data_IF_787266142795
#
_entry.id   IF_787266142795
#
_cell.length_a   1.000
_cell.length_b   1.000
_cell.length_c   1.000
_cell.angle_alpha   90.00
_cell.angle_beta   90.00
_cell.angle_gamma   90.00
#
_symmetry.space_group_name_H-M   'P 1'
#
loop_
_entity.id
_entity.type
_entity.pdbx_description
1 polymer ?
#
# COMPACT_ATOMS: atom_id res chain seq x y z
N UNK A 1 -5.91 -12.89 4.92
CA UNK A 1 -7.18 -13.52 5.58
C UNK A 1 -7.88 -13.08 5.61
N UNK A 2 -9.09 -13.23 5.55
CA UNK A 2 -10.89 -12.12 5.78
C UNK A 2 -11.50 -12.93 6.10
N UNK A 3 -12.10 -12.60 6.73
CA UNK A 3 -13.37 -12.78 8.15
C UNK A 3 -13.90 -11.88 9.06
N UNK A 4 -14.86 -12.57 9.82
CA UNK A 4 -15.43 -12.04 11.26
C UNK A 4 -14.10 -11.74 12.18
N UNK A 5 -13.41 -10.69 12.57
CA UNK A 5 -12.66 -10.92 13.69
C UNK A 5 -13.60 -9.73 15.16
N UNK A 6 -13.45 -10.98 16.12
CA UNK A 6 -13.61 -10.26 17.69
C UNK A 6 -14.45 -10.81 18.36
N UNK A 7 -14.81 -10.44 19.17
CA UNK A 7 -15.30 -10.77 20.68
C UNK A 7 -16.71 -11.31 20.16
N UNK A 8 -17.60 -12.09 20.71
CA UNK A 8 -19.20 -12.11 20.70
C UNK A 8 -20.04 -11.32 20.81
N UNK A 9 -20.65 -10.58 20.03
CA UNK A 9 -21.09 -8.99 19.99
C UNK A 9 -20.66 -8.00 19.79
N UNK A 10 -19.19 -7.97 19.15
CA UNK A 10 -18.44 -6.87 18.32
C UNK A 10 -17.88 -7.47 17.42
N UNK A 11 -18.02 -8.45 16.03
CA UNK A 11 -17.28 -8.37 15.09
C UNK A 11 -17.44 -7.49 13.89
N UNK A 12 -16.32 -7.61 13.62
CA UNK A 12 -15.62 -6.53 12.38
C UNK A 12 -15.05 -7.82 11.22
N UNK A 13 -15.82 -7.16 10.17
CA UNK A 13 -15.66 -8.32 8.90
C UNK A 13 -14.37 -7.25 8.11
N UNK A 14 -13.41 -8.01 8.41
CA UNK A 14 -11.84 -6.88 7.74
C UNK A 14 -10.45 -8.18 7.44
N UNK A 15 -9.73 -7.55 6.77
CA UNK A 15 -8.60 -8.33 6.35
C UNK A 15 -7.28 -8.19 7.41
N UNK A 16 -6.99 -9.29 7.39
CA UNK A 16 -5.51 -9.63 7.85
C UNK A 16 -4.34 -9.93 7.51
N UNK A 17 -3.10 -9.42 7.34
CA UNK A 17 -1.95 -10.38 6.49
C UNK A 17 -1.03 -9.17 6.20
N UNK A 18 0.39 -9.69 5.82
CA UNK A 18 1.26 -8.56 5.19
C UNK A 18 1.07 -7.60 3.97
N UNK A 19 -0.34 -7.81 3.48
CA UNK A 19 -0.07 -6.44 2.25
C UNK A 19 -1.12 -5.63 2.93
N UNK A 20 -2.16 -6.10 3.99
CA UNK A 20 -2.84 -5.09 4.59
C UNK A 20 -1.68 -3.61 5.39
N UNK A 21 -1.09 -4.42 5.84
CA UNK A 21 0.34 -3.86 6.73
C UNK A 21 1.02 -3.03 5.38
N UNK A 22 1.43 -3.49 4.89
CA UNK A 22 2.44 -2.84 3.79
C UNK A 22 1.51 -1.60 2.81
N UNK A 23 0.36 -1.69 2.74
CA UNK A 23 -0.57 -0.93 2.26
C UNK A 23 -0.50 0.11 3.41
N UNK A 24 -0.79 0.14 4.45
CA UNK A 24 -1.06 1.33 5.51
C UNK A 24 0.61 1.84 5.28
N UNK A 25 1.90 1.00 5.42
CA UNK A 25 3.35 1.35 5.66
C UNK A 25 3.46 2.19 4.57
N UNK A 26 2.82 2.03 3.03
CA UNK A 26 3.38 2.60 1.42
C UNK A 26 2.16 3.66 1.46
N UNK A 27 1.28 4.52 2.47
CA UNK A 27 0.71 5.26 2.49
C UNK A 27 1.82 6.55 3.33
N UNK A 28 2.02 5.74 4.33
CA UNK A 28 3.06 6.51 4.94
C UNK A 28 4.57 7.36 4.22
N UNK A 29 4.56 6.79 3.08
CA UNK A 29 5.74 7.32 2.41
C UNK A 29 5.33 8.16 1.72
N UNK A 30 4.30 8.32 1.35
CA UNK A 30 3.37 9.89 0.16
C UNK A 30 4.02 11.08 0.89
N UNK A 31 4.49 11.05 2.30
CA UNK A 31 4.85 12.24 2.44
C UNK A 31 6.05 12.99 1.90
N UNK A 32 7.32 11.36 2.08
CA UNK A 32 8.38 11.21 1.03
C UNK A 32 8.31 11.80 -0.15
N UNK A 33 7.48 10.95 -0.26
CA UNK A 33 7.51 10.96 -2.22
C UNK A 33 6.71 11.87 -3.20
N UNK A 34 6.12 12.79 -2.41
CA UNK A 34 5.63 13.88 -2.56
C UNK A 34 5.07 14.61 -1.72
N UNK A 35 6.25 15.66 -1.03
CA UNK A 35 5.87 16.40 0.15
C UNK A 35 5.27 17.30 -0.46
N UNK A 36 5.37 18.60 -1.46
CA UNK A 36 5.05 19.39 -2.07
C UNK A 36 3.12 19.31 -2.22
N UNK A 37 2.55 17.96 -2.68
CA UNK A 37 1.49 17.63 -2.81
C UNK A 37 0.51 17.63 -1.83
N UNK A 38 -0.62 18.44 -2.32
CA UNK A 38 -1.83 18.24 -1.51
C UNK A 38 -2.42 16.85 -1.16
N UNK A 39 -2.29 16.10 -2.26
CA UNK A 39 -2.45 14.44 -2.00
C UNK A 39 -1.53 13.95 -3.27
N UNK A 40 -1.62 12.45 -2.85
CA UNK A 40 -0.94 11.88 -3.98
C UNK A 40 -1.53 10.38 -3.51
N UNK A 41 -1.56 9.70 -4.85
CA UNK A 41 -1.58 7.96 -4.91
C UNK A 41 -0.75 7.04 -5.31
N UNK A 42 -0.34 6.07 -4.19
CA UNK A 42 0.77 5.19 -4.30
C UNK A 42 0.37 3.90 -4.51
N UNK A 43 1.02 3.04 -5.64
CA UNK A 43 0.45 1.67 -5.95
C UNK A 43 2.04 1.40 -6.17
N UNK A 44 1.67 -0.43 -5.60
CA UNK A 44 2.47 -1.04 -5.90
C UNK A 44 2.79 -1.52 -7.50
N UNK A 45 3.79 -2.29 -7.79
CA UNK A 45 4.05 -2.56 -8.69
C UNK A 45 3.00 -3.64 -8.99
N UNK A 46 3.08 -4.80 -8.32
CA UNK A 46 1.94 -5.89 -8.51
C UNK A 46 0.49 -5.75 -8.65
N UNK A 47 -0.16 -4.01 -8.28
CA UNK A 47 -1.29 -3.80 -8.10
C UNK A 47 -1.33 -2.82 -9.42
N UNK A 48 -0.04 -1.93 -9.66
CA UNK A 48 -0.30 -1.51 -11.06
C UNK A 48 0.15 -2.34 -12.56
N UNK A 49 0.71 -3.90 -12.24
CA UNK A 49 0.56 -4.41 -13.37
C UNK A 49 -1.08 -5.08 -13.45
N UNK A 50 -1.42 -5.51 -12.31
CA UNK A 50 -2.96 -5.92 -11.76
C UNK A 50 -3.76 -4.89 -12.74
N UNK A 51 -3.90 -3.71 -12.79
CA UNK A 51 -4.73 -2.63 -13.04
C UNK A 51 -4.26 -2.38 -14.62
N UNK A 52 -3.90 -3.50 -15.49
CA UNK A 52 -3.27 -2.62 -16.86
C UNK A 52 -2.40 -1.94 -16.96
N UNK A 53 -1.84 -1.41 -15.96
CA UNK A 53 -0.77 -0.31 -16.07
C UNK A 53 -0.75 1.08 -16.58
N UNK A 54 -1.86 1.75 -15.89
CA UNK A 54 -2.42 3.09 -15.37
C UNK A 54 -0.94 3.91 -15.64
N UNK A 55 -1.51 5.45 -16.37
CA UNK A 55 0.09 6.03 -16.17
C UNK A 55 0.62 6.71 -14.56
N UNK A 56 1.45 6.33 -14.37
CA UNK A 56 2.10 6.38 -13.22
C UNK A 56 4.01 6.43 -13.74
N UNK A 57 4.58 7.12 -12.59
CA UNK A 57 5.98 7.61 -12.12
C UNK A 57 6.77 6.26 -11.51
N UNK A 58 7.88 5.88 -11.68
CA UNK A 58 8.46 5.31 -10.86
C UNK A 58 9.12 6.35 -9.38
N UNK A 59 8.66 6.01 -8.03
CA UNK A 59 9.66 6.51 -7.71
C UNK A 59 10.91 5.93 -6.77
N UNK A 60 11.22 4.71 -7.49
CA UNK A 60 12.25 3.72 -6.65
C UNK A 60 11.42 2.60 -5.98
N UNK A 61 12.59 1.52 -5.37
CA UNK A 61 12.49 0.76 -4.50
C UNK A 61 12.28 1.59 -3.43
N UNK A 62 11.38 1.05 -2.24
CA UNK A 62 10.73 1.81 -1.01
C UNK A 62 11.33 0.40 0.02
N UNK A 63 12.20 0.79 1.25
CA UNK A 63 12.27 -0.02 2.09
C UNK A 63 10.59 -0.36 2.83
N UNK A 64 10.23 -0.95 3.17
CA UNK A 64 8.58 -1.65 3.72
C UNK A 64 8.99 -1.82 5.05
N UNK A 65 8.89 -1.25 6.08
CA UNK A 65 8.86 -2.04 7.70
C UNK A 65 8.07 -3.00 7.68
N UNK A 66 8.97 -4.46 8.07
CA UNK A 66 8.58 -6.14 8.38
C UNK A 66 8.64 -6.47 6.78
N UNK A 67 9.12 -5.73 5.65
CA UNK A 67 9.48 -6.65 4.49
C UNK A 67 11.49 -7.02 4.56
N UNK A 68 11.17 -7.86 4.25
CA UNK A 68 13.24 -8.75 4.27
C UNK A 68 13.43 -7.99 2.78
N UNK A 69 12.10 -7.51 1.59
CA UNK A 69 12.82 -7.14 0.31
C UNK A 69 12.31 -6.05 -0.01
N UNK A 70 12.88 -4.75 -0.53
CA UNK A 70 12.67 -3.56 -0.72
C UNK A 70 11.49 -3.83 -1.94
N UNK A 71 10.40 -2.39 -1.77
CA UNK A 71 8.92 -2.89 -2.71
C UNK A 71 8.95 -2.05 -3.77
N UNK A 72 8.98 -1.91 -5.05
CA UNK A 72 8.73 -1.20 -5.90
C UNK A 72 7.39 -0.32 -5.82
N UNK A 73 7.08 0.82 -5.83
CA UNK A 73 6.01 1.79 -5.70
C UNK A 73 6.18 2.92 -6.77
N UNK A 74 4.96 3.32 -7.10
CA UNK A 74 4.73 3.72 -8.25
C UNK A 74 3.70 5.05 -8.11
N UNK A 75 3.95 6.12 -7.78
CA UNK A 75 2.78 7.74 -8.11
C UNK A 75 2.13 7.40 -9.47
N UNK A 76 1.11 7.65 -9.12
CA UNK A 76 0.00 7.79 -10.18
C UNK A 76 -0.74 9.17 -10.77
N UNK A 77 -0.31 9.08 -11.85
CA UNK A 77 -0.40 10.84 -12.77
C UNK A 77 -2.26 11.07 -12.59
#
# INVERSE_FOLDING_TARGET
>A
MVGNIGAPGRLNYTVIGDTVNAAQRMEGLGKEVAADAEACVLVSETTLIAASSPDATSTGPKNVKGRSEPMNVWRLI
#
